data_IF_589766022409
#
_entry.id   IF_589766022409
#
_cell.length_a   1.000
_cell.length_b   1.000
_cell.length_c   1.000
_cell.angle_alpha   90.00
_cell.angle_beta   90.00
_cell.angle_gamma   90.00
#
_symmetry.space_group_name_H-M   'P 1'
#
loop_
_entity.id
_entity.type
_entity.pdbx_description
1 polymer ?
#
# COMPACT_ATOMS: atom_id res chain seq x y z
N UNK A 1 9.43 -23.76 -13.80
CA UNK A 1 9.57 -25.36 -12.71
C UNK A 1 8.25 -24.90 -11.97
N UNK A 2 7.07 -25.59 -11.82
CA UNK A 2 6.30 -25.65 -11.46
C UNK A 2 6.74 -26.47 -10.04
N UNK A 3 6.64 -25.85 -8.57
CA UNK A 3 7.06 -26.59 -7.53
C UNK A 3 6.63 -27.21 -7.01
N UNK A 4 6.77 -28.83 -6.89
CA UNK A 4 6.05 -29.90 -6.26
C UNK A 4 4.70 -29.59 -5.72
N UNK A 5 3.41 -29.78 -5.31
CA UNK A 5 2.54 -29.55 -4.77
C UNK A 5 2.40 -30.01 -3.33
N UNK A 6 1.87 -29.39 -2.22
CA UNK A 6 2.24 -29.40 -0.69
C UNK A 6 1.46 -30.80 -0.92
N UNK A 7 2.17 -31.46 0.10
CA UNK A 7 1.89 -32.77 0.91
C UNK A 7 0.35 -33.01 1.48
N UNK A 8 -0.50 -31.83 1.77
CA UNK A 8 -1.79 -31.82 2.24
C UNK A 8 -2.28 -30.08 2.08
N UNK A 9 -3.34 -30.37 1.85
CA UNK A 9 -4.38 -29.08 1.69
C UNK A 9 -3.93 -27.91 2.91
N UNK A 10 -3.51 -27.03 3.24
CA UNK A 10 -3.61 -26.10 4.00
C UNK A 10 -4.91 -25.11 4.44
N UNK A 11 -5.36 -24.60 5.55
CA UNK A 11 -6.28 -23.80 5.47
C UNK A 11 -5.47 -22.44 5.79
N UNK A 12 -5.47 -21.54 5.07
CA UNK A 12 -4.91 -20.49 5.12
C UNK A 12 -5.88 -18.98 5.45
N UNK A 13 -5.62 -18.13 6.21
CA UNK A 13 -6.62 -16.94 6.35
C UNK A 13 -5.91 -16.27 6.14
N UNK A 14 -6.21 -14.67 5.37
CA UNK A 14 -5.97 -13.78 5.06
C UNK A 14 -7.08 -12.44 5.77
N UNK A 15 -6.26 -12.11 7.04
CA UNK A 15 -6.72 -10.97 7.68
C UNK A 15 -6.12 -9.81 6.85
N UNK A 16 -7.05 -8.85 5.84
CA UNK A 16 -6.97 -7.66 5.22
C UNK A 16 -7.24 -6.86 5.30
N UNK A 17 -6.46 -5.64 5.77
CA UNK A 17 -7.40 -4.19 5.83
C UNK A 17 -8.09 -4.31 4.39
N UNK A 18 -9.61 -3.49 4.00
CA UNK A 18 -11.04 -3.37 3.59
C UNK A 18 -10.36 -2.42 1.87
N UNK A 19 -9.35 -1.96 2.26
CA UNK A 19 -8.62 -0.96 1.47
C UNK A 19 -8.74 -1.68 -0.13
N UNK A 20 -8.62 -1.07 -1.15
CA UNK A 20 -8.76 -1.79 -2.32
C UNK A 20 -6.98 -1.68 -2.97
N UNK A 21 -5.86 -0.87 -2.44
CA UNK A 21 -4.32 -1.54 -2.73
C UNK A 21 -4.00 -1.59 -1.75
N UNK A 22 -4.92 -2.75 -0.67
CA UNK A 22 -4.45 -3.42 0.07
C UNK A 22 -4.54 -5.20 0.17
N UNK A 23 -6.01 -4.66 -0.64
CA UNK A 23 -6.76 -6.19 -0.95
C UNK A 23 -6.41 -6.69 -2.21
N UNK A 24 -6.22 -5.70 -3.40
CA UNK A 24 -5.89 -5.97 -4.91
C UNK A 24 -4.14 -6.69 -4.29
N UNK A 25 -3.70 -6.29 -3.78
CA UNK A 25 -2.11 -6.68 -3.52
C UNK A 25 -1.92 -8.08 -2.75
N UNK A 26 -2.98 -8.19 -1.80
CA UNK A 26 -2.88 -10.09 -1.39
C UNK A 26 -3.19 -10.96 -2.22
N UNK A 27 -3.95 -10.53 -3.32
CA UNK A 27 -4.19 -11.70 -4.21
C UNK A 27 -3.21 -11.80 -4.93
N UNK A 28 -1.52 -11.25 -5.27
CA UNK A 28 -0.48 -11.81 -5.88
C UNK A 28 -0.26 -12.81 -5.09
N UNK A 29 -0.31 -13.25 -4.11
CA UNK A 29 -0.03 -14.39 -2.83
C UNK A 29 -1.23 -15.54 -2.48
N UNK A 30 -2.37 -14.89 -2.51
CA UNK A 30 -3.58 -15.59 -2.16
C UNK A 30 -3.64 -16.57 -3.44
N UNK A 31 -3.64 -16.05 -4.49
CA UNK A 31 -4.08 -16.71 -5.46
C UNK A 31 -3.14 -17.89 -5.76
N UNK A 32 -1.75 -17.74 -5.86
CA UNK A 32 -1.03 -18.80 -6.03
C UNK A 32 -0.96 -20.29 -4.92
N UNK A 33 -1.50 -19.87 -3.87
CA UNK A 33 -1.69 -20.66 -2.99
C UNK A 33 -2.79 -21.29 -3.00
N UNK A 34 -4.35 -20.63 -3.44
CA UNK A 34 -5.02 -21.41 -3.87
C UNK A 34 -5.01 -22.22 -5.00
N UNK A 35 -4.73 -22.14 -6.19
CA UNK A 35 -3.58 -22.73 -7.37
C UNK A 35 -3.51 -24.19 -6.80
N UNK A 36 -2.74 -24.03 -5.78
CA UNK A 36 -1.98 -25.13 -5.18
C UNK A 36 -2.80 -26.12 -4.09
N UNK A 37 -3.87 -25.65 -4.63
CA UNK A 37 -4.74 -26.37 -3.37
C UNK A 37 -4.85 -26.24 -2.05
N UNK A 38 -4.84 -25.34 -1.42
CA UNK A 38 -4.99 -24.42 -0.28
C UNK A 38 -6.34 -24.26 -0.55
N UNK A 39 -7.24 -24.05 0.70
CA UNK A 39 -8.28 -23.01 1.40
C UNK A 39 -7.78 -22.03 2.16
N UNK A 40 -8.29 -21.06 1.28
CA UNK A 40 -7.74 -19.67 1.56
C UNK A 40 -9.30 -18.73 1.56
N UNK A 41 -9.30 -18.32 2.93
CA UNK A 41 -10.34 -17.31 3.49
C UNK A 41 -9.76 -16.57 3.57
N UNK A 42 -10.45 -15.27 2.90
CA UNK A 42 -10.65 -13.63 3.42
C UNK A 42 -10.99 -13.43 5.06
N UNK A 43 -10.66 -13.20 5.70
CA UNK A 43 -11.16 -12.55 6.91
C UNK A 43 -10.71 -10.97 7.43
N UNK A 44 -11.82 -9.94 7.42
CA UNK A 44 -11.85 -8.79 7.86
C UNK A 44 -13.26 -7.93 7.26
N UNK A 45 -13.15 -6.75 7.70
CA UNK A 45 -14.23 -5.88 7.63
C UNK A 45 -14.65 -5.68 6.24
N UNK A 46 -16.16 -6.06 6.32
CA UNK A 46 -17.32 -6.07 5.36
C UNK A 46 -16.89 -5.13 4.38
N UNK A 47 -16.63 -3.79 4.65
CA UNK A 47 -15.89 -3.26 2.98
C UNK A 47 -15.21 -4.23 1.70
N UNK A 48 -14.40 -5.21 2.45
CA UNK A 48 -13.50 -6.07 1.76
C UNK A 48 -13.99 -7.23 1.05
N UNK A 49 -15.45 -7.53 1.39
CA UNK A 49 -16.44 -8.68 1.09
C UNK A 49 -16.17 -8.79 -0.81
N UNK A 50 -17.14 -7.56 -1.39
CA UNK A 50 -17.40 -7.93 -2.88
C UNK A 50 -15.56 -7.53 -3.71
N UNK A 51 -15.07 -7.24 -3.33
CA UNK A 51 -13.69 -7.51 -3.85
C UNK A 51 -12.92 -9.20 -3.68
N UNK A 52 -12.94 -9.42 -2.70
CA UNK A 52 -12.47 -10.96 -2.61
C UNK A 52 -13.60 -11.90 -2.81
N UNK A 53 -14.95 -11.83 -2.80
CA UNK A 53 -15.84 -12.72 -3.33
C UNK A 53 -16.22 -12.60 -5.12
N UNK A 54 -15.49 -11.16 -5.74
CA UNK A 54 -15.33 -11.27 -6.68
C UNK A 54 -14.06 -11.82 -7.66
N UNK A 55 -13.07 -12.24 -6.88
CA UNK A 55 -12.30 -13.21 -6.98
C UNK A 55 -12.21 -14.40 -7.11
N UNK A 56 -13.47 -14.90 -6.37
CA UNK A 56 -13.94 -16.60 -6.37
C UNK A 56 -13.58 -16.88 -4.67
N UNK A 57 -12.68 -16.13 -3.55
CA UNK A 57 -12.76 -16.31 -2.16
C UNK A 57 -13.21 -16.35 -1.65
N UNK A 58 -13.58 -17.47 -0.32
CA UNK A 58 -14.10 -17.40 0.68
C UNK A 58 -14.11 -15.77 1.58
N UNK A 59 -15.17 -15.08 2.41
CA UNK A 59 -15.19 -14.65 3.06
C UNK A 59 -15.80 -14.41 4.23
N UNK A 60 -15.47 -14.29 5.39
CA UNK A 60 -16.01 -14.29 6.86
C UNK A 60 -15.72 -12.70 7.08
N UNK A 61 -16.73 -11.99 7.64
CA UNK A 61 -16.41 -10.70 8.06
C UNK A 61 -16.59 -10.51 9.79
N UNK A 62 -15.85 -10.10 10.22
CA UNK A 62 -15.64 -9.31 11.71
C UNK A 62 -15.98 -8.21 11.48
N UNK A 63 -16.72 -7.75 13.33
CA UNK A 63 -16.93 -6.81 13.73
C UNK A 63 -17.57 -5.07 12.77
N UNK A 64 -19.07 -6.34 11.82
CA UNK A 64 -19.80 -5.53 11.17
C UNK A 64 -20.28 -4.44 11.77
N UNK A 65 -20.46 -4.28 12.65
CA UNK A 65 -21.30 -2.75 12.95
C UNK A 65 -20.28 -1.88 13.31
N UNK A 66 -19.05 -1.75 13.30
CA UNK A 66 -17.52 -0.99 13.88
C UNK A 66 -17.58 -0.48 12.11
N UNK A 67 -18.24 -0.71 10.56
CA UNK A 67 -17.67 -0.33 9.22
C UNK A 67 -18.81 -0.68 8.63
N UNK A 68 -19.95 -0.15 8.75
CA UNK A 68 -21.00 -0.15 7.63
C UNK A 68 -20.16 0.21 6.60
N UNK A 69 -20.45 -0.28 5.03
CA UNK A 69 -20.15 0.00 3.95
C UNK A 69 -20.56 1.23 4.00
N UNK A 70 -19.83 2.34 3.89
CA UNK A 70 -20.20 3.61 3.50
C UNK A 70 -21.58 3.93 2.86
N UNK A 71 -22.56 4.13 2.30
CA UNK A 71 -23.41 4.64 1.44
C UNK A 71 -22.42 5.67 0.61
N UNK A 72 -22.38 5.87 -0.71
CA UNK A 72 -21.99 6.44 -1.56
C UNK A 72 -22.82 7.63 -1.45
N UNK A 73 -21.97 8.75 -1.31
CA UNK A 73 -22.49 9.94 -0.99
C UNK A 73 -23.19 10.03 0.48
N UNK A 74 -21.97 10.18 1.72
CA UNK A 74 -22.19 10.34 2.74
C UNK A 74 -21.52 11.88 3.38
N UNK A 75 -21.75 12.76 3.52
CA UNK A 75 -21.50 13.93 3.71
C UNK A 75 -20.22 13.87 4.43
N UNK A 76 -18.76 14.11 4.24
CA UNK A 76 -17.70 14.44 5.01
C UNK A 76 -17.18 15.72 5.48
N UNK A 77 -18.70 16.12 6.01
CA UNK A 77 -18.90 17.47 6.65
C UNK A 77 -18.85 16.59 8.67
N UNK A 78 -18.40 15.83 9.13
CA UNK A 78 -17.92 15.37 10.71
C UNK A 78 -16.78 16.41 10.90
N UNK A 79 -17.54 17.06 11.82
CA UNK A 79 -16.32 18.08 12.93
C UNK A 79 -15.23 17.04 13.13
N UNK A 80 -14.09 17.67 13.86
CA UNK A 80 -13.16 17.17 13.96
C UNK A 80 -13.17 16.34 15.42
N UNK A 81 -14.23 17.09 16.21
CA UNK A 81 -14.64 16.22 17.39
C UNK A 81 -15.69 15.16 16.95
N UNK A 82 -16.54 14.60 16.35
CA UNK A 82 -17.58 13.75 15.69
C UNK A 82 -16.58 13.26 15.13
N UNK A 83 -15.40 12.97 14.00
CA UNK A 83 -14.64 12.21 13.61
C UNK A 83 -13.69 11.52 15.07
N UNK A 84 -13.22 11.63 15.72
CA UNK A 84 -13.05 11.29 16.89
C UNK A 84 -13.71 10.70 18.14
N UNK A 85 -15.03 10.78 17.81
CA UNK A 85 -16.00 9.97 19.14
C UNK A 85 -16.13 9.21 18.37
N UNK A 86 -16.60 8.78 16.82
CA UNK A 86 -16.68 8.32 16.17
C UNK A 86 -15.40 6.71 16.15
N UNK A 87 -13.91 6.98 16.19
CA UNK A 87 -12.63 6.64 16.31
C UNK A 87 -12.57 5.67 17.37
N UNK A 88 -13.10 6.49 18.87
CA UNK A 88 -12.73 5.82 19.77
C UNK A 88 -13.87 4.80 20.05
N UNK A 89 -15.19 5.24 19.52
CA UNK A 89 -16.17 3.84 19.62
C UNK A 89 -15.58 3.35 18.95
N UNK A 90 -15.08 3.33 17.77
CA UNK A 90 -14.70 1.83 17.29
C UNK A 90 -13.42 1.00 17.53
N UNK A 91 -12.49 1.93 18.39
CA UNK A 91 -11.21 1.13 19.44
C UNK A 91 -11.84 0.41 20.49
N UNK A 92 -12.59 0.85 21.26
CA UNK A 92 -13.77 0.59 22.31
C UNK A 92 -14.24 -0.81 21.74
N UNK A 93 -15.16 -0.84 20.58
CA UNK A 93 -15.82 -1.72 20.13
C UNK A 93 -14.98 -3.13 19.48
N UNK A 94 -13.84 -2.49 18.53
CA UNK A 94 -12.85 -3.98 18.71
C UNK A 94 -11.96 -4.07 19.72
N UNK A 95 -11.87 -3.39 20.82
CA UNK A 95 -10.87 -4.49 22.37
C UNK A 95 -12.14 -5.10 22.53
N UNK A 96 -13.35 -4.41 22.91
CA UNK A 96 -14.20 -5.22 23.29
C UNK A 96 -14.39 -7.16 22.41
N UNK A 97 -14.65 -7.08 21.24
CA UNK A 97 -14.91 -8.35 20.19
C UNK A 97 -13.87 -8.74 20.18
N UNK A 98 -12.12 -8.17 20.40
CA UNK A 98 -11.17 -8.96 20.73
C UNK A 98 -11.20 -9.46 21.99
N UNK A 99 -11.56 -9.38 22.79
CA UNK A 99 -11.30 -9.17 24.44
C UNK A 99 -12.61 -10.40 25.38
N UNK A 100 -13.65 -10.14 24.43
CA UNK A 100 -14.89 -11.00 25.15
C UNK A 100 -14.66 -12.78 24.20
N UNK A 101 -13.82 -12.95 23.52
CA UNK A 101 -13.73 -13.81 22.83
C UNK A 101 -14.60 -14.50 21.63
N UNK A 102 -15.24 -13.16 20.79
CA UNK A 102 -15.97 -13.22 19.89
C UNK A 102 -14.85 -13.23 18.76
N UNK A 103 -14.01 -12.69 18.55
CA UNK A 103 -12.79 -12.67 17.16
C UNK A 103 -12.57 -14.04 17.31
N UNK A 104 -11.85 -14.26 18.72
CA UNK A 104 -11.59 -15.55 18.94
C UNK A 104 -12.04 -16.98 17.98
N UNK A 105 -13.44 -16.81 19.00
CA UNK A 105 -14.42 -18.27 17.99
C UNK A 105 -14.26 -18.17 16.81
N UNK A 106 -14.70 -17.01 16.14
CA UNK A 106 -14.95 -16.75 14.91
C UNK A 106 -13.79 -17.45 14.04
N UNK A 107 -11.98 -16.88 14.47
CA UNK A 107 -11.08 -17.30 13.94
C UNK A 107 -10.88 -18.58 14.36
N UNK A 108 -10.99 -19.54 15.07
CA UNK A 108 -10.49 -20.88 15.43
C UNK A 108 -11.89 -21.38 15.17
N UNK A 109 -12.80 -21.12 14.33
CA UNK A 109 -13.85 -21.89 13.79
C UNK A 109 -13.61 -21.69 12.23
N UNK A 110 -12.58 -21.29 11.79
CA UNK A 110 -12.31 -21.62 10.23
C UNK A 110 -10.61 -22.27 10.13
N UNK A 111 -10.90 -22.57 11.50
CA UNK A 111 -9.66 -23.71 12.15
C UNK A 111 -8.38 -23.32 10.76
N UNK A 112 -7.61 -22.39 11.51
CA UNK A 112 -6.37 -22.10 10.29
C UNK A 112 -4.97 -22.53 10.92
N UNK A 113 -4.35 -22.78 9.90
CA UNK A 113 -2.98 -23.12 10.11
C UNK A 113 -2.22 -22.33 10.62
N UNK A 114 -2.02 -20.99 9.29
CA UNK A 114 -1.56 -19.41 9.27
C UNK A 114 -2.40 -18.37 9.28
N UNK A 115 -2.12 -17.43 10.03
CA UNK A 115 -2.74 -16.16 9.38
C UNK A 115 -1.55 -15.24 8.23
N UNK A 116 -2.49 -14.75 7.29
CA UNK A 116 -1.18 -13.85 6.86
C UNK A 116 -2.22 -12.44 7.32
N UNK A 117 -1.67 -11.84 7.85
CA UNK A 117 -2.15 -10.45 8.18
C UNK A 117 -1.58 -9.18 7.75
N UNK A 118 -2.45 -7.75 7.23
CA UNK A 118 -1.69 -7.37 6.83
C UNK A 118 -2.12 -6.31 8.17
N UNK A 119 -0.41 -5.45 8.14
CA UNK A 119 -0.26 -4.60 9.24
C UNK A 119 -1.09 -3.46 9.71
N UNK A 120 -2.17 -2.93 8.79
CA UNK A 120 -3.05 -2.36 9.69
C UNK A 120 -4.00 -3.07 10.61
N UNK A 121 -4.61 -4.25 10.24
CA UNK A 121 -5.55 -4.47 11.03
C UNK A 121 -4.40 -5.86 12.08
N UNK A 122 -3.20 -5.49 12.55
CA UNK A 122 -2.33 -5.88 13.85
C UNK A 122 -3.04 -6.56 14.91
N UNK A 123 -4.28 -6.06 15.06
CA UNK A 123 -5.05 -6.75 16.32
C UNK A 123 -5.44 -8.53 15.83
N UNK A 124 -5.79 -8.48 14.95
CA UNK A 124 -6.17 -10.20 14.43
C UNK A 124 -4.67 -11.04 14.42
N UNK A 125 -3.46 -10.48 14.59
CA UNK A 125 -2.33 -11.20 14.28
C UNK A 125 -2.00 -11.19 15.60
N UNK A 126 -1.94 -9.91 16.52
CA UNK A 126 -2.04 -10.56 18.08
C UNK A 126 -2.86 -11.33 18.87
N UNK A 127 -4.36 -11.34 18.26
CA UNK A 127 -5.05 -12.71 18.77
C UNK A 127 -4.80 -13.68 17.96
N UNK A 128 -4.10 -14.27 17.06
CA UNK A 128 -4.09 -14.90 16.21
C UNK A 128 -2.71 -15.62 17.27
N UNK A 129 -1.38 -14.89 17.50
CA UNK A 129 -0.50 -15.22 18.03
C UNK A 129 -0.60 -15.86 19.49
N UNK A 130 -2.11 -15.17 19.94
CA UNK A 130 -2.45 -15.29 21.90
C UNK A 130 -3.37 -16.77 21.67
N UNK A 131 -3.30 -17.49 20.58
CA UNK A 131 -4.27 -18.95 20.28
C UNK A 131 -2.75 -20.00 19.68
N UNK A 132 -1.96 -19.22 19.54
CA UNK A 132 -0.49 -20.20 18.97
C UNK A 132 -1.09 -20.44 17.78
N UNK A 133 -1.58 -19.84 16.61
CA UNK A 133 -1.46 -19.62 15.41
C UNK A 133 -0.39 -19.06 14.75
N UNK A 134 0.09 -19.50 13.58
CA UNK A 134 1.70 -18.68 13.02
C UNK A 134 1.06 -17.60 12.23
N UNK A 135 1.90 -16.73 12.57
CA UNK A 135 1.27 -15.51 11.63
C UNK A 135 2.73 -14.95 10.48
N UNK A 136 2.20 -14.48 9.75
CA UNK A 136 2.55 -13.73 8.84
C UNK A 136 2.26 -12.37 7.86
N UNK A 137 3.19 -11.18 8.80
CA UNK A 137 2.83 -10.11 8.07
C UNK A 137 2.59 -9.89 6.74
N UNK A 138 1.49 -8.97 6.06
CA UNK A 138 1.93 -8.73 4.95
C UNK A 138 1.91 -7.38 5.00
N UNK A 139 3.18 -6.80 4.32
CA UNK A 139 3.34 -5.50 3.97
C UNK A 139 2.93 -5.05 2.82
N UNK A 140 2.20 -4.58 2.28
CA UNK A 140 2.01 -3.54 0.63
C UNK A 140 2.51 -2.60 0.62
N UNK A 141 3.86 -2.07 1.40
CA UNK A 141 4.69 -1.47 0.87
C UNK A 141 5.93 -1.41 1.13
N UNK A 142 7.20 -1.37 0.93
CA UNK A 142 8.41 -1.22 0.90
C UNK A 142 9.02 -1.07 2.16
N UNK A 143 8.85 -2.32 3.38
CA UNK A 143 9.13 -2.59 4.98
C UNK A 143 10.60 -1.94 4.51
N UNK A 144 10.86 -0.79 5.57
CA UNK A 144 12.04 -0.79 6.17
C UNK A 144 11.57 -0.75 7.81
N UNK A 145 12.08 -1.73 8.41
CA UNK A 145 12.74 -1.66 9.81
C UNK A 145 13.43 -0.21 9.62
N UNK A 146 13.76 0.26 11.15
CA UNK A 146 14.47 1.22 11.50
C UNK A 146 16.22 0.97 11.39
N UNK A 147 16.77 1.03 10.29
CA UNK A 147 17.94 0.77 10.18
C UNK A 147 19.05 2.55 9.56
N UNK A 148 20.14 2.02 9.52
CA UNK A 148 21.13 3.30 9.21
C UNK A 148 21.24 3.95 8.08
N UNK A 149 20.82 2.55 6.87
CA UNK A 149 21.35 2.99 5.66
C UNK A 149 19.56 3.78 5.07
N UNK A 150 18.82 3.34 4.96
CA UNK A 150 17.39 3.89 4.48
C UNK A 150 16.35 4.24 5.06
N UNK A 151 16.03 5.42 4.93
CA UNK A 151 15.15 6.19 5.69
C UNK A 151 13.75 5.34 5.40
N UNK A 152 12.82 6.20 6.43
CA UNK A 152 11.31 5.83 6.50
C UNK A 152 10.59 5.88 5.06
N UNK A 153 9.84 5.23 4.88
CA UNK A 153 8.90 5.17 3.46
C UNK A 153 7.86 6.49 3.21
N UNK A 154 8.13 7.25 4.40
CA UNK A 154 7.67 8.31 4.41
C UNK A 154 8.03 9.43 3.87
N UNK A 155 9.65 9.66 3.74
CA UNK A 155 10.25 10.67 3.57
C UNK A 155 10.95 10.10 1.69
N UNK A 156 11.11 11.05 0.86
CA UNK A 156 11.39 10.68 -0.40
C UNK A 156 13.10 10.79 -0.56
N UNK A 157 13.98 10.68 0.52
CA UNK A 157 15.33 10.79 0.28
C UNK A 157 15.95 9.63 0.35
N UNK A 158 16.81 9.67 -1.01
CA UNK A 158 17.81 8.89 -2.11
C UNK A 158 18.79 8.83 -0.83
N UNK A 159 19.26 7.56 -0.62
CA UNK A 159 20.46 6.94 0.32
C UNK A 159 21.52 7.44 -0.49
N UNK A 160 22.55 7.74 0.29
CA UNK A 160 23.79 7.85 -0.55
C UNK A 160 25.24 6.82 0.32
N UNK A 161 26.09 6.37 -0.07
CA UNK A 161 27.37 5.74 0.39
C UNK A 161 27.94 6.42 0.76
N UNK A 162 27.58 7.54 2.42
CA UNK A 162 28.55 8.81 2.59
C UNK A 162 27.90 8.86 4.14
N UNK A 163 29.06 9.08 5.31
CA UNK A 163 28.36 9.09 6.42
C UNK A 163 27.95 10.39 6.96
N UNK A 164 27.62 11.41 6.17
CA UNK A 164 26.73 12.39 5.99
C UNK A 164 25.17 11.63 5.77
N UNK A 165 25.19 10.70 4.76
CA UNK A 165 23.49 10.09 4.55
C UNK A 165 23.27 9.43 5.66
N UNK A 166 24.03 8.38 5.86
CA UNK A 166 23.69 7.40 7.12
C UNK A 166 23.46 8.54 8.34
N UNK A 167 23.78 9.88 8.99
CA UNK A 167 23.37 10.60 9.98
C UNK A 167 21.89 11.44 9.34
N UNK A 168 21.83 11.87 8.19
CA UNK A 168 20.37 12.42 8.06
C UNK A 168 19.56 11.23 8.26
N UNK A 169 19.85 9.79 7.71
CA UNK A 169 18.99 8.89 7.73
C UNK A 169 18.61 8.45 8.87
N UNK A 170 19.16 8.49 9.83
CA UNK A 170 19.33 8.71 11.48
C UNK A 170 18.34 9.69 12.09
N UNK A 171 18.59 11.20 11.41
CA UNK A 171 17.33 12.19 11.58
C UNK A 171 16.27 11.94 10.93
N UNK A 172 16.38 11.17 9.77
CA UNK A 172 14.57 10.96 9.57
C UNK A 172 14.18 10.21 9.86
N UNK A 173 14.87 8.88 11.13
CA UNK A 173 14.00 7.94 12.04
C UNK A 173 13.58 8.42 13.32
N UNK A 174 15.04 9.45 13.96
CA UNK A 174 14.28 10.24 15.13
C UNK A 174 13.17 10.78 15.05
N UNK A 175 13.23 11.91 13.57
CA UNK A 175 11.78 12.84 13.20
C UNK A 175 10.80 12.23 13.72
N UNK A 176 10.72 11.04 12.39
CA UNK A 176 9.70 9.93 12.70
C UNK A 176 8.98 9.88 14.05
N UNK A 177 10.07 9.14 14.47
CA UNK A 177 9.67 8.71 16.74
C UNK A 177 9.19 10.53 16.94
N UNK A 178 9.87 11.26 17.10
CA UNK A 178 9.35 12.44 17.75
C UNK A 178 7.92 12.96 17.02
N UNK A 179 7.65 12.99 15.78
CA UNK A 179 6.35 13.00 15.70
C UNK A 179 5.65 12.21 16.15
N UNK A 180 6.05 10.98 16.09
CA UNK A 180 4.86 10.10 16.40
C UNK A 180 4.57 10.14 18.07
N UNK A 181 5.64 10.99 18.89
CA UNK A 181 5.24 11.02 20.10
C UNK A 181 4.98 12.13 20.18
N UNK A 182 5.22 13.23 19.77
CA UNK A 182 4.70 14.13 19.92
C UNK A 182 2.84 14.12 19.73
N UNK A 183 2.91 13.84 18.82
CA UNK A 183 1.15 13.26 18.26
C UNK A 183 0.52 12.51 19.14
N UNK A 184 0.80 11.91 20.17
CA UNK A 184 0.48 10.99 21.21
C UNK A 184 0.17 11.80 22.50
N UNK A 185 1.69 12.52 22.53
CA UNK A 185 1.69 13.51 23.82
C UNK A 185 0.17 14.26 23.55
N UNK A 186 0.43 15.34 22.36
CA UNK A 186 -0.86 16.46 22.53
C UNK A 186 -1.84 15.42 22.11
N UNK A 187 -1.95 14.02 21.67
CA UNK A 187 -3.56 13.34 21.96
C UNK A 187 -3.57 13.69 23.50
N UNK A 188 -2.75 13.05 24.61
CA UNK A 188 -2.53 12.77 25.76
C UNK A 188 -3.05 13.76 26.89
N UNK A 189 -2.26 15.22 26.05
CA UNK A 189 -2.68 16.27 26.75
C UNK A 189 -4.48 16.94 26.48
N UNK A 190 -4.72 16.64 25.48
CA UNK A 190 -5.64 16.82 24.75
C UNK A 190 -7.00 16.43 25.39
N UNK A 191 -6.68 15.29 25.86
CA UNK A 191 -7.64 14.14 25.84
C UNK A 191 -7.11 13.59 27.17
N UNK A 192 -6.36 14.26 28.35
CA UNK A 192 -6.23 14.12 29.70
C UNK A 192 -7.53 14.56 30.59
N UNK A 193 -8.40 15.11 29.97
CA UNK A 193 -9.62 16.02 30.69
C UNK A 193 -10.77 14.75 30.27
N UNK A 194 -10.92 13.83 29.57
CA UNK A 194 -11.86 13.37 29.43
C UNK A 194 -11.80 11.91 29.82
N UNK A 195 -12.11 11.16 31.09
CA UNK A 195 -11.88 10.04 31.75
C UNK A 195 -12.41 8.83 31.20
N UNK A 196 -11.50 8.21 30.35
CA UNK A 196 -11.98 7.13 30.28
C UNK A 196 -10.83 6.00 30.68
N UNK A 197 -11.13 4.96 31.51
CA UNK A 197 -10.60 4.26 32.29
C UNK A 197 -10.07 3.34 31.57
N UNK A 198 -9.67 3.39 30.39
CA UNK A 198 -8.47 2.98 29.89
C UNK A 198 -8.17 3.13 28.65
N UNK A 199 -7.71 4.76 28.47
CA UNK A 199 -6.67 5.32 27.42
C UNK A 199 -6.63 4.50 26.15
N UNK A 200 -7.90 4.04 25.53
CA UNK A 200 -7.48 3.97 24.47
C UNK A 200 -8.22 5.08 23.34
N UNK A 201 -7.22 6.16 23.13
CA UNK A 201 -7.46 7.44 22.23
C UNK A 201 -6.68 7.52 21.68
N UNK A 202 -5.99 6.28 21.42
CA UNK A 202 -5.20 6.40 20.05
C UNK A 202 -4.36 4.69 19.61
N UNK A 203 -4.41 4.58 18.19
CA UNK A 203 -3.71 2.97 18.47
C UNK A 203 -3.29 2.15 19.28
N UNK A 204 -2.08 2.93 19.64
CA UNK A 204 -1.00 2.42 20.94
C UNK A 204 -1.56 2.17 21.97
N UNK A 205 -2.73 2.97 22.52
CA UNK A 205 -3.40 2.77 23.67
C UNK A 205 -4.37 1.34 23.65
N UNK A 206 -4.66 1.06 22.44
CA UNK A 206 -5.63 0.02 21.91
C UNK A 206 -4.16 -1.07 22.23
N UNK A 207 -3.13 -0.93 21.32
CA UNK A 207 -2.50 -2.30 21.21
C UNK A 207 -1.83 -2.70 22.23
N UNK A 208 -1.26 -1.67 23.46
CA UNK A 208 -0.89 -1.86 24.56
C UNK A 208 -2.02 -2.98 25.40
N UNK A 209 -3.26 -2.29 25.59
CA UNK A 209 -4.41 -2.79 26.27
C UNK A 209 -4.53 -4.47 25.79
N UNK A 210 -4.87 -4.58 24.33
CA UNK A 210 -4.99 -5.78 23.61
C UNK A 210 -4.04 -6.67 24.11
N UNK A 211 -2.47 -6.60 23.87
CA UNK A 211 -1.26 -7.36 23.99
C UNK A 211 -1.76 -7.87 25.48
N UNK A 212 -2.08 -6.81 26.46
CA UNK A 212 -2.14 -7.38 28.18
C UNK A 212 -2.73 -8.19 28.44
N UNK A 213 -4.25 -7.93 27.74
CA UNK A 213 -5.44 -8.67 27.80
C UNK A 213 -5.14 -10.18 27.09
N UNK A 214 -4.19 -10.18 26.48
CA UNK A 214 -4.40 -11.36 25.60
C UNK A 214 -2.86 -12.20 26.17
N UNK A 215 -2.30 -11.75 27.66
CA UNK A 215 -1.19 -12.31 28.04
C UNK A 215 -0.10 -12.21 27.38
N UNK A 216 0.50 -11.50 26.41
CA UNK A 216 1.16 -11.31 25.78
C UNK A 216 2.47 -9.97 26.04
N UNK A 217 3.31 -10.59 26.52
CA UNK A 217 4.19 -9.69 26.79
C UNK A 217 5.68 -9.18 25.61
N UNK A 218 4.85 -7.66 25.08
CA UNK A 218 5.48 -7.37 23.58
C UNK A 218 6.27 -6.13 24.07
N UNK A 219 8.21 -6.42 23.63
CA UNK A 219 8.84 -5.38 23.80
C UNK A 219 8.91 -4.41 22.07
N UNK A 220 9.21 -3.11 22.72
CA UNK A 220 9.34 -2.04 21.46
C UNK A 220 10.85 -2.31 20.96
N UNK A 221 11.12 -2.59 19.36
CA UNK A 221 12.44 -2.74 19.33
C UNK A 221 13.08 -4.60 19.15
N UNK A 222 12.12 -5.28 20.11
CA UNK A 222 12.82 -7.13 19.82
C UNK A 222 11.34 -7.34 19.45
N UNK A 223 10.03 -7.15 19.63
CA UNK A 223 8.41 -7.96 19.08
C UNK A 223 8.07 -7.01 18.81
N UNK A 224 8.72 -5.84 18.61
CA UNK A 224 7.28 -5.18 17.42
C UNK A 224 7.93 -3.79 17.53
N UNK A 225 8.63 -2.60 16.04
CA UNK A 225 8.54 -1.49 16.13
C UNK A 225 7.39 -0.54 15.78
N UNK A 226 7.44 0.74 15.63
CA UNK A 226 6.33 2.14 15.24
C UNK A 226 6.77 1.90 14.32
N UNK A 227 5.78 2.09 13.10
CA UNK A 227 5.40 2.90 12.25
C UNK A 227 4.74 3.49 11.87
N UNK A 228 4.27 4.17 10.74
CA UNK A 228 3.12 5.23 10.69
C UNK A 228 1.88 4.73 11.08
N UNK A 229 1.67 3.75 10.60
CA UNK A 229 0.67 3.04 10.42
C UNK A 229 0.33 1.90 11.76
N UNK A 230 0.97 2.34 12.71
CA UNK A 230 1.28 1.86 13.90
C UNK A 230 2.11 1.15 14.21
N UNK A 231 2.17 -0.26 15.47
CA UNK A 231 3.00 -1.07 15.71
C UNK A 231 3.05 -2.17 14.40
N UNK A 232 4.45 -2.64 14.45
CA UNK A 232 4.73 -3.45 13.27
C UNK A 232 5.59 -4.39 13.93
N UNK A 233 4.64 -5.38 13.84
CA UNK A 233 4.99 -7.04 14.72
C UNK A 233 6.33 -7.39 13.81
N UNK A 234 7.79 -8.23 14.48
CA UNK A 234 8.48 -8.68 14.42
C UNK A 234 7.86 -10.16 14.25
N UNK A 235 7.48 -10.72 13.07
CA UNK A 235 7.12 -11.94 12.54
C UNK A 235 7.20 -11.75 11.19
N UNK A 236 7.25 -13.26 10.45
CA UNK A 236 7.70 -13.31 8.99
C UNK A 236 7.29 -12.76 8.33
N UNK A 237 7.62 -11.89 7.62
CA UNK A 237 6.92 -11.03 6.61
C UNK A 237 7.22 -11.18 4.87
N UNK A 238 5.98 -10.93 4.17
CA UNK A 238 5.92 -10.82 3.08
C UNK A 238 5.63 -9.31 2.22
N UNK A 239 6.56 -9.02 1.69
CA UNK A 239 6.49 -7.77 1.17
C UNK A 239 5.94 -7.78 -0.43
N UNK A 240 4.83 -7.19 -0.45
CA UNK A 240 3.79 -7.49 -1.95
C UNK A 240 4.82 -6.46 -2.86
N UNK A 241 6.26 -6.65 -3.04
CA UNK A 241 6.74 -5.28 -4.02
C UNK A 241 8.01 -6.34 -4.33
N UNK A 242 8.50 -6.31 -5.61
CA UNK A 242 10.07 -6.95 -5.78
C UNK A 242 10.74 -6.10 -5.24
N UNK A 243 11.67 -7.12 -4.83
CA UNK A 243 13.43 -6.60 -3.81
C UNK A 243 14.14 -5.46 -4.87
N UNK A 244 13.98 -6.34 -5.89
CA UNK A 244 14.82 -5.27 -7.70
C UNK A 244 14.38 -3.85 -7.46
N UNK A 245 13.26 -3.21 -7.16
CA UNK A 245 12.98 -2.07 -6.83
C UNK A 245 13.23 -1.46 -5.44
N UNK A 246 13.63 -2.00 -4.33
CA UNK A 246 14.40 -1.18 -3.23
C UNK A 246 15.96 -1.09 -3.52
N UNK A 247 15.86 0.00 -2.49
CA UNK A 247 17.53 0.59 -2.65
C UNK A 247 18.54 -0.73 -2.36
N UNK A 248 19.59 -0.94 -3.19
CA UNK A 248 20.50 -1.98 -2.75
C UNK A 248 20.98 -2.06 -1.75
N UNK A 249 21.38 -0.72 -0.45
CA UNK A 249 21.85 -0.82 0.88
C UNK A 249 20.74 -1.11 1.55
N UNK A 250 19.75 -1.39 1.43
CA UNK A 250 18.50 -2.07 2.08
C UNK A 250 18.96 -3.32 2.77
N UNK A 251 18.85 -3.04 4.03
CA UNK A 251 18.74 -4.56 4.78
C UNK A 251 18.33 -5.53 4.60
N UNK A 252 18.75 -6.64 4.69
CA UNK A 252 17.93 -8.25 4.23
C UNK A 252 17.54 -8.14 5.90
N UNK A 253 16.13 -8.13 6.01
CA UNK A 253 15.41 -8.21 6.89
C UNK A 253 14.96 -9.76 7.04
N UNK A 254 15.29 -10.61 6.06
CA UNK A 254 14.60 -12.08 6.38
C UNK A 254 13.45 -12.23 5.73
N UNK A 255 12.52 -11.28 5.19
CA UNK A 255 11.51 -10.28 4.30
C UNK A 255 11.73 -11.89 3.28
N UNK A 256 10.27 -11.81 3.13
CA UNK A 256 10.08 -12.52 1.05
C UNK A 256 9.45 -11.38 0.12
N UNK A 257 9.78 -11.24 -0.92
CA UNK A 257 9.46 -10.52 -1.93
C UNK A 257 8.39 -10.96 -3.14
N UNK A 258 7.55 -10.69 -2.86
CA UNK A 258 6.78 -10.73 -4.05
C UNK A 258 7.14 -10.21 -5.72
N UNK A 259 8.07 -11.31 -6.21
CA UNK A 259 8.03 -10.30 -7.81
C UNK A 259 6.91 -10.55 -8.51
N UNK A 260 6.74 -9.58 -9.26
CA UNK A 260 6.07 -8.83 -10.75
C UNK A 260 4.80 -9.48 -11.13
N UNK A 261 3.49 -9.95 -10.30
CA UNK A 261 2.62 -10.52 -10.53
C UNK A 261 1.72 -9.43 -10.60
N UNK A 262 1.09 -8.63 -12.43
CA UNK A 262 0.56 -7.67 -12.42
C UNK A 262 -0.46 -8.05 -12.84
N UNK A 263 -1.82 -7.92 -12.34
CA UNK A 263 -3.01 -8.47 -12.74
C UNK A 263 -3.37 -7.75 -14.24
N UNK A 264 -2.70 -8.16 -15.55
CA UNK A 264 -2.58 -7.96 -16.83
C UNK A 264 -4.48 -8.49 -17.44
N UNK A 265 -4.76 -8.97 -16.86
CA UNK A 265 -6.39 -9.54 -17.06
C UNK A 265 -7.45 -8.80 -16.82
N UNK A 266 -7.20 -7.82 -15.84
CA UNK A 266 -8.59 -7.41 -15.40
C UNK A 266 -9.37 -6.67 -16.82
N UNK A 267 -10.79 -6.94 -16.18
CA UNK A 267 -11.68 -6.03 -16.62
C UNK A 267 -11.37 -4.27 -17.15
N UNK A 268 -11.28 -3.72 -17.98
CA UNK A 268 -11.36 -2.59 -18.07
C UNK A 268 -12.34 -1.78 -19.52
N UNK A 269 -12.92 -0.76 -19.30
CA UNK A 269 -13.30 -0.15 -20.37
C UNK A 269 -12.57 0.60 -21.37
N UNK A 270 -12.51 0.54 -22.04
CA UNK A 270 -11.48 0.71 -23.47
C UNK A 270 -12.00 1.92 -24.52
N UNK A 271 -13.36 2.53 -24.22
CA UNK A 271 -14.25 3.12 -24.84
C UNK A 271 -13.19 4.95 -24.85
N UNK A 272 -11.89 5.20 -24.11
CA UNK A 272 -11.44 6.33 -24.19
C UNK A 272 -9.97 6.01 -24.92
N UNK A 273 -9.28 4.59 -24.82
CA UNK A 273 -8.50 4.30 -25.89
C UNK A 273 -8.16 4.62 -27.18
N UNK A 274 -10.40 4.08 -27.66
CA UNK A 274 -10.53 4.41 -29.39
C UNK A 274 -10.87 4.87 -30.00
N UNK A 275 -10.76 6.42 -29.19
CA UNK A 275 -10.26 8.02 -29.59
C UNK A 275 -9.53 8.79 -29.40
N UNK A 276 -7.80 7.84 -29.14
CA UNK A 276 -7.12 8.26 -29.08
C UNK A 276 -6.39 8.08 -30.42
N UNK A 277 -5.09 9.29 -31.28
CA UNK A 277 -4.13 9.13 -32.04
C UNK A 277 -3.40 8.65 -31.67
N UNK A 278 -2.88 7.00 -32.47
CA UNK A 278 -1.65 6.08 -32.23
C UNK A 278 -0.49 7.30 -32.63
N UNK A 279 -0.06 7.79 -33.75
CA UNK A 279 0.33 8.81 -34.01
C UNK A 279 1.26 9.54 -32.96
N UNK A 280 0.48 10.38 -32.22
CA UNK A 280 0.41 11.43 -31.08
C UNK A 280 1.24 10.77 -30.09
N UNK A 281 2.30 11.06 -29.02
CA UNK A 281 2.53 11.03 -27.38
C UNK A 281 1.26 10.89 -26.76
N UNK A 282 1.05 10.04 -26.05
CA UNK A 282 0.35 9.96 -25.01
C UNK A 282 0.92 9.78 -23.35
N UNK A 283 0.49 11.49 -22.89
CA UNK A 283 0.80 12.03 -21.67
C UNK A 283 -0.98 10.65 -20.46
N UNK A 284 -0.26 10.20 -19.97
CA UNK A 284 -1.54 9.81 -18.90
C UNK A 284 -0.92 10.08 -17.63
N UNK A 285 -2.26 10.44 -16.78
CA UNK A 285 -2.26 11.29 -15.52
C UNK A 285 -3.01 10.82 -14.99
N UNK A 286 -2.93 10.36 -13.92
CA UNK A 286 -3.87 9.59 -12.33
C UNK A 286 -2.72 9.35 -10.97
N UNK A 287 -4.05 9.90 -10.00
CA UNK A 287 -3.89 9.88 -8.70
C UNK A 287 -4.10 9.16 -8.02
N UNK A 288 -4.46 7.61 -8.69
CA UNK A 288 -5.52 6.36 -8.29
C UNK A 288 -6.17 6.84 -7.48
N UNK A 289 -7.01 5.49 -6.35
CA UNK A 289 -8.23 5.54 -6.04
C UNK A 289 -8.34 6.79 -5.07
N UNK A 290 -7.62 6.74 -4.33
CA UNK A 290 -7.20 7.40 -2.97
C UNK A 290 -7.28 9.19 -3.06
N UNK A 291 -7.27 9.77 -4.52
CA UNK A 291 -7.11 11.09 -4.90
C UNK A 291 -8.33 11.70 -4.40
N UNK A 292 -9.30 11.59 -3.77
CA UNK A 292 -9.81 12.47 -2.90
C UNK A 292 -9.44 12.83 -1.52
N UNK A 293 -8.68 12.13 -1.14
CA UNK A 293 -7.83 12.05 0.32
C UNK A 293 -7.20 13.02 -0.01
N UNK A 294 -6.03 13.32 -1.27
CA UNK A 294 -5.11 14.17 -1.12
C UNK A 294 -5.87 15.88 -1.58
N UNK A 295 -5.07 16.58 -0.14
CA UNK A 295 -5.44 18.16 -0.12
C UNK A 295 -5.30 18.83 -1.75
N UNK A 296 -3.73 18.39 -2.36
CA UNK A 296 -3.26 18.91 -3.50
C UNK A 296 -4.10 18.48 -4.49
N UNK A 297 -4.58 17.65 -5.01
CA UNK A 297 -5.63 16.93 -6.16
C UNK A 297 -6.02 17.57 -6.98
N UNK A 298 -7.11 18.86 -6.43
CA UNK A 298 -7.27 19.72 -7.32
C UNK A 298 -6.80 20.84 -8.00
N UNK A 299 -5.59 21.13 -7.43
CA UNK A 299 -4.24 21.86 -7.66
C UNK A 299 -3.41 21.21 -8.80
N UNK A 300 -3.39 19.66 -8.72
CA UNK A 300 -2.81 18.97 -9.56
C UNK A 300 -3.44 18.52 -10.67
N UNK A 301 -4.50 18.44 -10.60
CA UNK A 301 -5.54 18.26 -11.91
C UNK A 301 -5.57 19.33 -12.51
N UNK A 302 -5.66 20.98 -12.00
CA UNK A 302 -5.69 21.79 -12.65
C UNK A 302 -4.37 22.42 -13.46
N UNK A 303 -2.66 21.64 -12.83
CA UNK A 303 -1.50 21.95 -13.66
C UNK A 303 -1.50 20.92 -14.27
N UNK A 304 -2.11 19.64 -14.61
CA UNK A 304 -2.35 18.90 -15.79
C UNK A 304 -3.12 19.58 -17.07
N UNK A 305 -4.38 19.79 -17.02
CA UNK A 305 -4.89 20.82 -17.32
C UNK A 305 -4.29 21.56 -18.49
N UNK A 306 -4.06 22.47 -17.57
CA UNK A 306 -2.83 23.48 -18.23
C UNK A 306 -1.61 23.09 -18.59
N UNK A 307 -1.14 22.39 -18.39
CA UNK A 307 0.07 21.61 -19.19
C UNK A 307 -0.26 21.45 -20.54
N UNK A 308 -1.54 19.83 -20.80
CA UNK A 308 -1.67 19.97 -21.87
C UNK A 308 -2.37 20.98 -23.19
N UNK A 309 -2.35 22.51 -22.77
CA UNK A 309 -2.76 23.31 -23.02
C UNK A 309 -1.28 24.03 -24.00
N UNK A 310 -0.31 23.66 -23.37
CA UNK A 310 1.25 24.32 -23.38
C UNK A 310 2.15 22.95 -24.49
N UNK A 311 1.09 22.43 -24.38
CA UNK A 311 1.74 20.72 -25.24
C UNK A 311 0.54 20.92 -26.46
N UNK A 312 0.14 21.25 -27.32
CA UNK A 312 -0.94 20.30 -28.15
C UNK A 312 -0.63 19.54 -28.95
N UNK A 313 0.56 19.23 -29.32
CA UNK A 313 1.27 18.27 -30.01
C UNK A 313 0.98 16.75 -29.49
N UNK A 314 1.04 16.71 -28.58
CA UNK A 314 0.56 15.91 -27.00
C UNK A 314 -0.96 15.28 -26.99
N UNK A 315 -1.33 14.34 -26.75
CA UNK A 315 -2.41 13.77 -26.69
C UNK A 315 -2.31 13.61 -24.61
N UNK A 316 -3.59 13.71 -23.84
CA UNK A 316 -3.69 13.72 -22.55
C UNK A 316 -4.72 13.24 -22.03
N UNK A 317 -4.43 12.27 -21.18
CA UNK A 317 -5.37 11.43 -20.73
C UNK A 317 -5.64 11.75 -18.99
N UNK A 318 -6.55 12.11 -18.09
CA UNK A 318 -6.52 12.58 -17.24
C UNK A 318 -7.46 11.75 -16.29
N UNK A 319 -7.37 10.70 -15.23
CA UNK A 319 -8.36 10.16 -14.52
C UNK A 319 -8.30 10.59 -13.31
N UNK A 320 -9.73 11.70 -13.17
CA UNK A 320 -9.48 12.47 -11.82
C UNK A 320 -10.03 11.31 -10.53
N UNK A 321 -10.21 10.30 -10.53
CA UNK A 321 -11.15 9.58 -9.76
C UNK A 321 -12.59 9.63 -9.47
N UNK A 322 -13.45 9.24 -9.04
CA UNK A 322 -15.10 9.00 -8.91
C UNK A 322 -15.78 10.05 -8.19
N UNK A 323 -14.90 10.74 -7.30
CA UNK A 323 -15.39 11.41 -6.43
C UNK A 323 -15.20 13.09 -7.28
N UNK A 324 -14.10 13.37 -8.19
CA UNK A 324 -14.01 14.46 -8.82
C UNK A 324 -15.14 14.90 -10.34
N UNK A 325 -15.83 16.02 -10.39
CA UNK A 325 -16.31 15.97 -11.80
C UNK A 325 -14.96 16.42 -12.73
N UNK A 326 -15.23 15.43 -14.02
CA UNK A 326 -14.42 15.83 -14.86
C UNK A 326 -14.20 17.28 -15.83
N UNK A 327 -15.91 17.96 -15.73
CA UNK A 327 -15.72 19.01 -16.24
C UNK A 327 -15.13 19.70 -15.56
N UNK A 328 -15.46 20.24 -14.38
CA UNK A 328 -14.22 21.16 -13.95
C UNK A 328 -12.75 21.51 -14.51
N UNK A 329 -12.04 20.78 -15.29
CA UNK A 329 -10.74 20.30 -15.70
C UNK A 329 -10.92 20.36 -17.26
N UNK A 330 -11.66 20.20 -17.99
CA UNK A 330 -11.57 20.38 -19.15
C UNK A 330 -11.33 21.03 -19.91
N UNK A 331 -9.77 21.35 -20.82
CA UNK A 331 -9.17 22.12 -21.52
C UNK A 331 -8.48 21.27 -22.81
N UNK A 332 -8.67 22.30 -23.61
CA UNK A 332 -8.51 21.98 -25.48
C UNK A 332 -8.84 20.39 -25.25
N UNK A 333 -8.81 20.26 -27.19
CA UNK A 333 -8.91 19.39 -27.63
C UNK A 333 -8.19 17.89 -27.94
N UNK A 334 -7.03 18.18 -26.94
CA UNK A 334 -6.39 17.06 -26.83
C UNK A 334 -6.26 16.58 -25.26
N UNK A 335 -7.43 17.29 -24.47
CA UNK A 335 -7.22 16.44 -23.07
C UNK A 335 -8.36 15.97 -23.44
N UNK A 336 -8.35 14.41 -22.51
CA UNK A 336 -9.47 13.55 -22.30
C UNK A 336 -9.83 13.45 -20.58
N UNK A 337 -10.93 13.96 -20.07
CA UNK A 337 -10.65 14.06 -18.20
C UNK A 337 -11.50 12.72 -18.12
N UNK A 338 -11.57 12.41 -17.29
CA UNK A 338 -12.23 10.67 -16.89
C UNK A 338 -12.60 10.98 -15.37
N UNK A 339 -13.51 9.89 -15.39
CA UNK A 339 -13.99 9.53 -13.80
C UNK A 339 -12.45 8.48 -13.40
N UNK A 340 -12.43 7.69 -14.48
CA UNK A 340 -11.75 6.25 -14.59
C UNK A 340 -11.07 5.90 -16.01
N UNK A 341 -9.75 5.68 -16.07
CA UNK A 341 -9.19 5.64 -17.33
C UNK A 341 -8.67 3.99 -17.40
N UNK A 342 -9.04 3.22 -18.35
CA UNK A 342 -8.23 1.97 -18.53
C UNK A 342 -7.26 1.88 -18.16
N UNK A 343 -6.36 1.73 -17.16
CA UNK A 343 -4.81 1.73 -16.86
C UNK A 343 -4.03 0.56 -17.73
N UNK A 344 -4.35 -0.24 -17.54
CA UNK A 344 -3.39 -1.15 -18.03
C UNK A 344 -3.39 -0.93 -19.83
N UNK A 345 -4.71 -0.75 -20.68
CA UNK A 345 -4.91 -0.58 -22.03
C UNK A 345 -4.28 0.68 -22.27
N UNK A 346 -3.74 1.91 -21.66
CA UNK A 346 -3.26 3.26 -22.08
C UNK A 346 -1.98 3.00 -21.55
N UNK A 347 -1.45 2.18 -20.68
CA UNK A 347 -0.08 2.03 -20.25
C UNK A 347 1.19 1.35 -21.80
N UNK A 348 -0.23 0.44 -22.12
CA UNK A 348 0.30 -0.39 -23.62
C UNK A 348 0.97 0.35 -24.97
N UNK A 349 0.86 1.88 -24.77
CA UNK A 349 1.34 2.29 -25.64
C UNK A 349 1.62 3.88 -25.47
N UNK A 350 1.52 4.36 -23.78
CA UNK A 350 2.03 5.63 -23.44
C UNK A 350 3.20 6.20 -23.19
N UNK A 351 3.41 7.25 -23.28
CA UNK A 351 5.14 7.60 -23.58
C UNK A 351 5.36 7.89 -22.22
N UNK A 352 4.71 8.31 -21.53
CA UNK A 352 4.50 8.74 -19.84
C UNK A 352 3.82 8.87 -19.75
N UNK A 353 3.51 8.20 -17.80
CA UNK A 353 2.71 8.06 -17.07
C UNK A 353 2.78 9.44 -15.36
N UNK A 354 2.17 10.25 -15.53
CA UNK A 354 2.05 11.40 -14.28
C UNK A 354 1.82 9.96 -13.33
N UNK A 355 2.33 10.32 -11.87
CA UNK A 355 1.81 9.38 -11.29
C UNK A 355 1.86 10.27 -9.69
N UNK A 356 1.18 9.16 -8.93
CA UNK A 356 1.31 9.84 -7.31
C UNK A 356 2.43 9.05 -6.82
N UNK A 357 2.71 8.06 -7.16
CA UNK A 357 4.00 7.26 -6.97
C UNK A 357 3.58 5.58 -5.86
N UNK A 358 1.87 5.74 -6.21
CA UNK A 358 1.17 4.43 -5.59
C UNK A 358 2.31 2.83 -6.15
N UNK A 359 2.68 2.29 -5.74
CA UNK A 359 3.30 1.01 -5.98
C UNK A 359 3.03 0.08 -7.04
N UNK A 360 1.29 -0.36 -7.10
CA UNK A 360 0.61 -0.86 -8.14
C UNK A 360 1.01 -0.31 -9.29
N UNK A 361 0.90 1.37 -9.39
CA UNK A 361 1.13 1.81 -10.65
C UNK A 361 2.49 2.15 -11.20
N UNK A 362 3.15 2.14 -10.18
CA UNK A 362 4.97 1.78 -11.11
C UNK A 362 4.84 0.88 -11.11
N UNK A 363 4.65 -0.58 -10.60
CA UNK A 363 4.71 -1.86 -11.01
C UNK A 363 4.37 -1.92 -12.43
N UNK A 364 3.03 -1.38 -13.07
CA UNK A 364 2.88 -1.63 -14.09
C UNK A 364 3.44 -0.80 -14.88
N UNK A 365 3.46 0.57 -14.84
CA UNK A 365 4.61 1.36 -15.42
C UNK A 365 6.12 0.48 -16.06
N UNK A 366 6.62 -0.55 -14.90
CA UNK A 366 7.74 -0.97 -15.27
C UNK A 366 7.28 -1.84 -16.25
N UNK A 367 6.28 -2.89 -15.48
CA UNK A 367 5.79 -3.79 -16.86
C UNK A 367 5.44 -3.48 -18.02
N UNK A 368 5.16 -2.34 -18.58
CA UNK A 368 4.49 -1.08 -19.80
C UNK A 368 6.14 -0.95 -21.00
N UNK A 369 7.23 -0.97 -19.60
CA UNK A 369 8.30 -0.09 -20.20
C UNK A 369 8.05 1.48 -19.99
N UNK A 370 7.13 2.18 -19.47
CA UNK A 370 6.55 3.74 -19.44
C UNK A 370 7.25 4.49 -18.46
N UNK A 371 8.15 5.08 -19.06
CA UNK A 371 8.68 6.13 -18.00
C UNK A 371 7.72 6.90 -17.17
N UNK A 372 8.04 7.54 -15.39
CA UNK A 372 7.27 7.92 -14.81
C UNK A 372 7.66 9.06 -14.33
N UNK A 373 6.60 10.27 -14.35
CA UNK A 373 6.94 11.49 -13.34
C UNK A 373 5.69 11.13 -12.26
N UNK A 374 6.69 11.15 -11.07
CA UNK A 374 6.59 10.91 -9.83
C UNK A 374 6.16 12.33 -8.95
N UNK A 375 4.44 12.88 -8.66
CA UNK A 375 3.96 13.69 -8.00
C UNK A 375 3.58 13.44 -6.53
N UNK A 376 4.17 12.70 -5.78
CA UNK A 376 3.71 12.18 -4.19
C UNK A 376 2.96 12.97 -3.43
N UNK A 377 1.71 12.70 -2.52
CA UNK A 377 0.89 13.39 -2.01
C UNK A 377 1.39 12.86 -0.42
N UNK A 378 1.08 11.61 0.01
CA UNK A 378 1.21 10.99 1.29
C UNK A 378 1.50 9.62 1.66
N UNK A 379 1.78 9.32 2.26
CA UNK A 379 2.00 7.92 2.82
C UNK A 379 3.39 7.37 2.40
N UNK A 380 3.55 6.16 2.03
CA UNK A 380 4.56 5.80 1.26
C UNK A 380 5.05 6.24 -0.09
N UNK A 381 4.21 7.06 -0.74
CA UNK A 381 4.39 7.76 -2.40
C UNK A 381 5.97 8.77 -1.93
N UNK A 382 6.69 9.32 -0.90
CA UNK A 382 7.34 9.74 -0.97
C UNK A 382 8.99 8.80 -1.14
N UNK A 383 8.52 7.68 -0.31
CA UNK A 383 9.87 6.50 -0.34
C UNK A 383 9.87 5.49 -1.68
N UNK A 384 8.77 5.53 -2.08
CA UNK A 384 8.10 5.16 -3.65
C UNK A 384 9.10 5.91 -5.03
N UNK A 385 8.61 7.24 -4.65
CA UNK A 385 9.43 8.46 -5.39
C UNK A 385 10.85 8.19 -5.37
N UNK A 386 11.66 8.58 -4.52
CA UNK A 386 12.64 8.30 -4.27
C UNK A 386 13.23 6.80 -4.76
N UNK A 387 13.06 5.74 -4.52
CA UNK A 387 13.42 4.92 -5.27
C UNK A 387 13.26 4.71 -6.74
N UNK A 388 12.15 5.18 -7.08
CA UNK A 388 12.09 5.07 -8.83
C UNK A 388 13.65 5.94 -9.22
N UNK A 389 13.74 7.32 -8.91
CA UNK A 389 14.36 8.42 -9.18
C UNK A 389 15.77 7.48 -8.89
N UNK A 390 15.59 6.85 -7.79
CA UNK A 390 17.34 5.83 -7.59
C UNK A 390 17.58 5.08 -8.97
N UNK A 391 16.41 4.42 -9.20
CA UNK A 391 17.23 3.47 -10.35
C UNK A 391 16.44 4.10 -11.35
N UNK A 392 16.60 5.55 -11.73
CA UNK A 392 16.71 6.04 -13.17
C UNK A 392 15.90 5.98 -13.76
N UNK A 393 14.09 5.49 -13.22
CA UNK A 393 13.33 4.97 -14.03
C UNK A 393 11.80 6.03 -13.92
N UNK A 394 12.20 7.32 -12.77
CA UNK A 394 11.60 8.02 -12.86
C UNK A 394 12.02 9.39 -12.69
N UNK A 395 11.38 10.78 -13.22
CA UNK A 395 11.26 12.10 -12.71
C UNK A 395 10.57 12.37 -11.68
N UNK A 396 11.03 12.88 -10.49
CA UNK A 396 10.62 13.76 -9.12
C UNK A 396 9.89 14.69 -9.23
N UNK A 397 8.58 14.92 -9.04
CA UNK A 397 8.11 16.38 -8.85
C UNK A 397 7.44 16.43 -7.42
N UNK A 398 7.10 17.98 -7.10
CA UNK A 398 6.79 18.58 -5.88
C UNK A 398 5.04 18.46 -5.84
N UNK A 399 4.36 18.08 -5.66
CA UNK A 399 2.67 17.68 -5.60
C UNK A 399 2.10 19.13 -5.30
N UNK A 400 2.76 19.67 -3.92
CA UNK A 400 2.30 21.30 -3.52
C UNK A 400 2.68 21.94 -3.96
N UNK A 401 1.69 22.95 -4.61
CA UNK A 401 1.87 24.21 -5.66
C UNK A 401 2.32 23.69 -6.71
N UNK A 402 2.37 22.63 -7.78
CA UNK A 402 2.67 22.41 -9.07
C UNK A 402 1.74 23.11 -10.09
N UNK A 403 2.54 24.25 -10.66
CA UNK A 403 2.12 24.36 -12.00
C UNK A 403 2.82 24.09 -13.33
N UNK A 404 1.92 24.51 -14.40
CA UNK A 404 1.97 23.28 -15.47
C UNK A 404 3.78 23.74 -16.20
N UNK A 405 4.19 24.75 -15.89
CA UNK A 405 5.87 24.45 -16.61
C UNK A 405 6.48 23.44 -15.65
N UNK A 406 6.27 23.45 -14.18
CA UNK A 406 6.68 22.68 -13.50
C UNK A 406 6.76 21.29 -13.85
N UNK A 407 5.34 20.82 -14.56
CA UNK A 407 4.85 19.56 -14.95
C UNK A 407 5.24 19.50 -16.51
N UNK A 408 5.42 20.04 -17.68
CA UNK A 408 5.89 19.86 -18.78
C UNK A 408 7.07 19.84 -19.39
N UNK A 409 8.18 20.12 -18.16
CA UNK A 409 9.70 19.89 -18.69
C UNK A 409 9.73 18.56 -18.35
N UNK A 410 9.53 17.80 -17.14
CA UNK A 410 9.49 16.88 -16.70
C UNK A 410 8.85 15.91 -17.25
N UNK A 411 7.95 15.75 -18.23
CA UNK A 411 7.21 14.88 -18.32
C UNK A 411 7.92 14.75 -19.86
N UNK A 412 8.61 15.88 -20.58
CA UNK A 412 9.54 16.18 -21.47
C UNK A 412 10.85 15.04 -21.51
N UNK A 413 11.38 15.71 -20.62
CA UNK A 413 12.74 14.74 -20.43
C UNK A 413 12.09 13.19 -20.14
N UNK A 414 11.19 13.06 -19.37
CA UNK A 414 10.65 11.41 -19.42
C UNK A 414 10.47 10.85 -20.73
N UNK A 415 10.05 11.44 -21.27
CA UNK A 415 9.46 10.91 -22.59
C UNK A 415 10.32 11.15 -23.84
N UNK A 416 11.43 11.63 -23.79
CA UNK A 416 12.50 11.53 -24.49
C UNK A 416 13.76 11.16 -23.95
N UNK A 417 14.17 9.97 -22.73
CA UNK A 417 14.86 9.57 -22.15
C UNK A 417 15.08 8.27 -22.87
N UNK A 418 16.15 7.96 -23.60
CA UNK A 418 16.18 6.73 -24.22
C UNK A 418 17.15 6.10 -22.54
N UNK A 419 18.16 6.79 -21.98
CA UNK A 419 18.64 6.05 -20.85
C UNK A 419 17.35 5.67 -19.60
N UNK A 420 16.35 6.29 -19.39
CA UNK A 420 15.08 5.77 -18.50
C UNK A 420 14.62 4.90 -19.10
N UNK A 421 14.19 4.28 -20.49
CA UNK A 421 13.73 3.22 -21.33
C UNK A 421 14.59 1.94 -20.71
N UNK A 422 16.26 2.13 -21.14
CA UNK A 422 16.87 1.05 -20.57
C UNK A 422 16.79 0.54 -19.32
N UNK A 423 16.84 2.10 -18.50
CA UNK A 423 16.50 1.44 -16.71
C UNK A 423 15.40 0.35 -16.84
N UNK A 424 14.60 1.01 -17.13
CA UNK A 424 13.21 0.33 -16.93
C UNK A 424 13.14 -1.49 -17.27
N UNK A 425 13.76 -1.11 -19.01
CA UNK A 425 14.25 -2.76 -18.94
C UNK A 425 15.24 -3.39 -18.16
N UNK A 426 16.05 -2.82 -17.57
CA UNK A 426 16.81 -3.79 -16.51
C UNK A 426 15.95 -3.85 -15.33
N UNK A 427 15.29 -2.74 -14.38
CA UNK A 427 14.56 -3.37 -13.44
C UNK A 427 13.76 -4.45 -13.58
N UNK A 428 12.91 -4.40 -14.71
CA UNK A 428 11.77 -5.02 -15.39
C UNK A 428 12.58 -6.97 -15.61
N UNK A 429 13.96 -7.01 -16.32
CA UNK A 429 14.68 -7.78 -16.29
C UNK A 429 14.86 -8.81 -14.41
N UNK A 430 15.40 -7.36 -13.72
CA UNK A 430 15.74 -8.26 -12.64
C UNK A 430 14.64 -8.77 -11.64
N UNK A 431 12.93 -8.01 -11.55
CA UNK A 431 12.14 -8.11 -11.50
C UNK A 431 12.13 -10.13 -12.01
N UNK A 432 11.97 -10.13 -12.93
CA UNK A 432 11.52 -11.28 -13.49
C UNK A 432 12.69 -12.62 -13.13
N UNK A 433 13.84 -12.22 -12.91
CA UNK A 433 14.73 -12.99 -12.15
C UNK A 433 14.72 -13.51 -10.75
N UNK A 434 13.79 -12.80 -10.10
CA UNK A 434 13.48 -13.02 -8.44
C UNK A 434 12.54 -13.99 -8.36
N UNK A 435 12.45 -15.25 -7.62
CA UNK A 435 11.74 -16.39 -7.07
C UNK A 435 10.50 -16.18 -6.92
N UNK A 436 9.58 -15.88 -7.81
CA UNK A 436 7.74 -15.65 -7.71
C UNK A 436 7.33 -16.59 -6.85
N UNK A 437 7.94 -17.70 -6.37
CA UNK A 437 7.35 -18.77 -5.64
C UNK A 437 8.02 -18.33 -4.02
N UNK A 438 9.08 -17.99 -3.97
CA UNK A 438 9.43 -17.75 -2.29
C UNK A 438 8.53 -17.50 -0.87
N UNK A 439 7.64 -16.39 -1.34
CA UNK A 439 6.70 -16.34 -0.55
C UNK A 439 5.83 -16.93 -0.38
N UNK A 440 5.35 -17.72 -1.73
CA UNK A 440 4.15 -18.56 -1.27
C UNK A 440 5.10 -20.04 -0.76
N UNK A 441 5.95 -20.09 -0.86
CA UNK A 441 6.67 -21.52 -0.15
C UNK A 441 6.82 -21.46 1.10
N UNK A 442 7.47 -20.09 1.49
CA UNK A 442 7.69 -19.40 2.74
C UNK A 442 6.49 -19.54 4.15
N UNK A 443 5.24 -19.11 3.26
CA UNK A 443 3.82 -19.45 3.55
C UNK A 443 3.52 -20.56 3.88
N UNK A 444 3.98 -21.90 2.92
CA UNK A 444 3.68 -22.86 2.95
C UNK A 444 4.12 -24.07 4.31
N UNK A 445 5.80 -23.30 4.22
CA UNK A 445 6.20 -23.99 5.39
C UNK A 445 6.05 -23.62 6.79
N UNK A 446 5.79 -22.51 6.89
CA UNK A 446 5.02 -22.35 8.35
C UNK A 446 3.92 -22.47 8.34
N UNK A 447 2.79 -22.92 7.96
CA UNK A 447 1.54 -23.74 8.28
C UNK A 447 1.24 -24.88 8.54
N UNK A 448 2.72 -25.60 7.39
CA UNK A 448 2.96 -26.68 7.66
C UNK A 448 3.79 -27.31 9.19
N UNK A 449 4.28 -26.33 10.15
CA UNK A 449 4.86 -26.94 11.67
C UNK A 449 6.60 -26.24 11.27
N UNK A 450 6.60 -26.18 9.55
CA UNK A 450 8.18 -26.43 9.29
C UNK A 450 9.12 -25.33 9.49
N UNK A 451 8.79 -24.71 11.23
CA UNK A 451 9.09 -22.98 10.62
C UNK A 451 10.73 -23.65 11.56
N UNK A 452 11.50 -23.14 11.12
CA UNK A 452 13.17 -22.73 11.25
C UNK A 452 12.58 -21.69 12.50
N UNK A 453 13.48 -21.89 13.76
CA UNK A 453 13.52 -21.10 14.68
C UNK A 453 14.28 -19.74 13.76
N UNK A 454 13.33 -18.71 13.59
CA UNK A 454 13.93 -17.65 13.55
C UNK A 454 13.97 -16.61 14.16
N UNK A 455 14.15 -16.78 15.68
CA UNK A 455 14.23 -16.14 17.04
C UNK A 455 15.98 -15.79 17.22
N UNK A 456 16.74 -15.97 15.96
CA UNK A 456 18.08 -15.89 16.74
C UNK A 456 18.51 -14.49 15.23
#
# INVERSE_FOLDING_TARGET
MTAAPPSRPLTIVFAIHPGPGHINASFRLAQPLRARGHRVIYYGLAGGRAMAVGQGFEFVAFAEDIAPERPSGAPVAATWWQRRMVMERRFRSLLRQCTDGTLDRQLLALQPELVVCDGLIWYVAVRAMARGIPVVNLCIHLCAAPNPHVSPVLYGRIPRDTWRSRLMVRGDWMRMRAETLVGRQLASLLWGRFRSPERIHHEMGFFRALVRRSGLRFREGRDYWLDVAGPHLRVPHVVMCPRALDFPQAPDTGARYMAGLIDVRRPEDTSVKEKLDRGKPLVYCSLGSDARFYPDAPSFFRAVADASRLRPEWQWVLSVGPHSDPSAYAAGNNLAVVKWAPQMALLGFASVMVTHGGLNSMLECIHFGVPMVVAPAMRDQPGNMARAVAQGIAVGVRMKGLRAAQLAAPIEQAMHSTGMRQRLAEVKQAIAAEDAMAAVKMVESLASGGGEDMSR
#
